data_IF_676719555086
#
_entry.id   IF_676719555086
#
_cell.length_a   1.000
_cell.length_b   1.000
_cell.length_c   1.000
_cell.angle_alpha   90.00
_cell.angle_beta   90.00
_cell.angle_gamma   90.00
#
_symmetry.space_group_name_H-M   'P 1'
#
loop_
_entity.id
_entity.type
_entity.pdbx_description
1 polymer ?
#
# COMPACT_ATOMS: atom_id res chain seq x y z
N UNK A 1 44.05 -59.82 4.40
CA UNK A 1 43.98 -59.38 5.89
C UNK A 1 43.35 -57.47 5.07
N UNK A 2 42.01 -57.34 5.24
CA UNK A 2 41.67 -56.23 5.39
C UNK A 2 40.98 -55.17 3.95
N UNK A 3 40.18 -54.37 4.27
CA UNK A 3 39.57 -54.28 3.12
C UNK A 3 39.29 -52.53 2.40
N UNK A 4 39.38 -52.40 1.02
CA UNK A 4 38.72 -50.73 0.55
C UNK A 4 37.73 -50.49 1.47
N UNK A 5 38.49 -48.84 1.46
CA UNK A 5 37.21 -48.29 2.33
C UNK A 5 37.66 -46.78 2.43
N UNK A 6 36.77 -46.23 1.47
CA UNK A 6 37.23 -44.66 0.98
C UNK A 6 36.58 -43.74 1.83
N UNK A 7 37.74 -42.60 2.86
CA UNK A 7 36.80 -41.32 3.14
C UNK A 7 37.53 -39.89 2.56
N UNK A 8 36.96 -39.19 2.10
CA UNK A 8 36.02 -37.78 2.26
C UNK A 8 37.23 -36.91 1.58
N UNK A 9 36.65 -35.85 0.83
CA UNK A 9 37.10 -34.65 0.94
C UNK A 9 37.62 -33.96 -0.61
N UNK A 10 36.58 -32.92 -0.83
CA UNK A 10 35.85 -32.12 -0.32
C UNK A 10 35.55 -31.56 -1.46
N UNK A 11 33.94 -30.87 -1.91
CA UNK A 11 33.48 -30.33 -2.47
C UNK A 11 32.96 -28.74 -2.12
N UNK A 12 33.90 -27.82 -2.65
CA UNK A 12 33.10 -26.58 -2.88
C UNK A 12 32.05 -26.30 -3.03
N UNK A 13 30.72 -25.47 -2.83
CA UNK A 13 29.63 -25.68 -3.35
C UNK A 13 28.57 -25.26 -2.74
N UNK A 14 28.89 -23.83 -2.60
CA UNK A 14 27.81 -22.93 -2.67
C UNK A 14 26.35 -22.86 -2.79
N UNK A 15 25.96 -23.09 -1.02
CA UNK A 15 24.24 -22.34 -0.99
C UNK A 15 24.16 -21.34 -0.44
N UNK A 16 23.74 -20.61 -1.97
CA UNK A 16 23.03 -19.31 -1.75
C UNK A 16 21.59 -19.02 -0.99
N UNK A 17 21.56 -18.19 -0.21
CA UNK A 17 20.78 -17.95 0.61
C UNK A 17 19.50 -18.98 1.06
N UNK A 18 19.17 -19.61 1.81
CA UNK A 18 18.05 -21.09 1.76
C UNK A 18 17.05 -20.00 2.10
N UNK A 19 16.11 -19.50 1.80
CA UNK A 19 14.50 -18.86 1.52
C UNK A 19 13.83 -19.58 2.56
N UNK A 20 13.49 -19.70 3.63
CA UNK A 20 12.32 -20.39 4.34
C UNK A 20 11.69 -20.55 3.03
N UNK A 21 10.99 -21.56 2.90
CA UNK A 21 9.45 -21.68 1.78
C UNK A 21 8.66 -21.57 2.54
N UNK A 22 7.95 -20.30 2.27
CA UNK A 22 6.89 -19.85 3.20
C UNK A 22 6.01 -20.57 2.68
N UNK A 23 4.96 -21.42 3.13
CA UNK A 23 4.00 -21.97 3.15
C UNK A 23 2.77 -21.38 1.98
N UNK A 24 2.29 -21.95 0.68
CA UNK A 24 0.94 -21.21 0.15
C UNK A 24 -0.17 -21.02 0.91
N UNK A 25 -0.63 -21.73 1.67
CA UNK A 25 -1.52 -21.32 2.74
C UNK A 25 -1.95 -20.18 3.27
N UNK A 26 0.03 -19.66 3.87
CA UNK A 26 0.66 -18.95 4.51
C UNK A 26 0.41 -17.43 3.70
N UNK A 27 0.77 -17.36 2.33
CA UNK A 27 0.43 -16.65 1.61
C UNK A 27 -1.11 -15.97 1.24
N UNK A 28 -1.78 -17.44 0.94
CA UNK A 28 -3.31 -16.75 0.49
C UNK A 28 -3.80 -16.34 1.80
N UNK A 29 -3.44 -16.74 2.89
CA UNK A 29 -3.92 -16.12 4.49
C UNK A 29 -3.41 -14.23 3.98
N UNK A 30 -2.55 -14.24 4.06
CA UNK A 30 -1.71 -13.07 3.54
C UNK A 30 -2.23 -11.81 2.91
N UNK A 31 -2.84 -12.55 1.39
CA UNK A 31 -3.65 -11.74 0.58
C UNK A 31 -4.93 -11.65 1.29
N UNK A 32 -5.68 -12.58 1.89
CA UNK A 32 -7.22 -12.12 1.95
C UNK A 32 -6.96 -11.37 3.28
N UNK A 33 -6.14 -11.35 4.13
CA UNK A 33 -6.04 -10.22 5.46
C UNK A 33 -5.51 -8.79 4.56
N UNK A 34 -4.76 -8.60 3.69
CA UNK A 34 -4.50 -7.44 2.95
C UNK A 34 -5.49 -7.01 2.17
N UNK A 35 -6.05 -7.92 1.57
CA UNK A 35 -7.65 -7.03 0.55
C UNK A 35 -8.54 -7.04 1.63
N UNK A 36 -9.00 -7.48 2.72
CA UNK A 36 -9.80 -6.85 3.78
C UNK A 36 -9.54 -5.68 5.14
N UNK A 37 -8.27 -5.68 4.79
CA UNK A 37 -7.59 -4.37 5.18
C UNK A 37 -7.51 -3.05 4.42
N UNK A 38 -7.51 -3.25 2.96
CA UNK A 38 -7.58 -2.22 1.70
C UNK A 38 -9.07 -1.95 2.05
N UNK A 39 -10.14 -2.91 2.27
CA UNK A 39 -11.41 -2.83 1.75
C UNK A 39 -11.84 -1.91 3.08
N UNK A 40 -11.25 -2.18 3.89
CA UNK A 40 -12.33 -1.43 5.56
C UNK A 40 -11.20 -0.12 5.64
N UNK A 41 -9.81 0.43 5.56
CA UNK A 41 -9.02 1.20 6.01
C UNK A 41 -8.97 2.13 4.62
N UNK A 42 -8.70 1.60 3.21
CA UNK A 42 -8.55 2.52 2.37
C UNK A 42 -7.20 2.23 1.83
N UNK A 43 -6.50 3.48 1.31
CA UNK A 43 -5.23 3.86 0.74
C UNK A 43 -4.02 3.29 2.33
N UNK A 44 -3.65 2.24 2.06
CA UNK A 44 -2.21 1.90 2.99
C UNK A 44 -1.05 1.72 2.20
N UNK A 45 0.30 1.88 2.95
CA UNK A 45 1.38 1.69 2.13
C UNK A 45 1.58 0.48 2.40
N UNK A 46 2.84 -0.40 1.70
CA UNK A 46 3.76 -1.36 1.92
C UNK A 46 3.58 -1.87 3.54
N UNK A 47 4.47 -0.93 4.48
CA UNK A 47 4.72 -0.96 5.30
C UNK A 47 3.58 -1.12 6.72
N UNK A 48 2.44 -0.26 5.97
CA UNK A 48 1.30 -0.48 7.20
C UNK A 48 0.61 -1.37 6.75
N UNK A 49 0.32 -2.45 5.75
CA UNK A 49 0.26 -3.27 5.24
C UNK A 49 0.81 -5.00 6.17
N UNK A 50 2.30 -4.56 6.14
CA UNK A 50 3.07 -5.41 6.68
C UNK A 50 2.72 -5.60 7.89
N UNK A 51 3.06 -3.76 8.99
CA UNK A 51 2.26 -3.87 10.41
C UNK A 51 0.80 -4.27 10.56
N UNK A 52 0.44 -4.15 9.73
CA UNK A 52 -0.95 -5.02 10.08
C UNK A 52 -1.51 -6.61 10.27
N UNK A 53 -0.69 -6.95 8.93
CA UNK A 53 -0.36 -8.82 9.23
C UNK A 53 0.46 -8.75 10.18
N UNK A 54 2.03 -8.74 10.38
CA UNK A 54 2.15 -8.55 11.74
C UNK A 54 1.79 -9.06 12.90
N UNK A 55 0.94 -7.72 13.12
CA UNK A 55 -0.07 -7.61 14.42
C UNK A 55 -1.07 -8.62 14.56
N UNK A 56 -1.38 -9.53 13.44
CA UNK A 56 -2.68 -10.22 13.60
C UNK A 56 -1.82 -12.13 13.55
N UNK A 57 -1.09 -12.03 13.30
CA UNK A 57 -0.05 -13.89 13.24
C UNK A 57 1.32 -13.18 12.98
N UNK A 58 2.50 -13.67 14.37
CA UNK A 58 3.54 -13.51 14.17
C UNK A 58 4.08 -14.64 13.10
N UNK A 59 3.65 -15.61 12.23
CA UNK A 59 4.02 -16.25 10.93
C UNK A 59 4.71 -15.34 9.98
N UNK A 60 3.84 -14.17 9.83
CA UNK A 60 3.93 -13.09 8.74
C UNK A 60 5.51 -12.56 8.84
N UNK A 61 6.34 -12.62 9.96
CA UNK A 61 7.50 -12.17 10.12
C UNK A 61 8.34 -13.01 9.39
N UNK A 62 8.45 -14.14 8.68
CA UNK A 62 9.03 -15.20 7.98
C UNK A 62 8.69 -14.78 6.74
N UNK A 63 7.56 -13.91 6.35
CA UNK A 63 7.30 -14.16 4.80
C UNK A 63 8.19 -12.71 4.54
N UNK A 64 9.22 -13.02 3.37
CA UNK A 64 9.75 -12.02 2.92
C UNK A 64 8.99 -11.02 2.06
N UNK A 65 9.63 -10.11 2.33
CA UNK A 65 9.11 -8.73 1.42
C UNK A 65 8.19 -8.47 0.13
N UNK A 66 9.22 -9.26 -0.70
CA UNK A 66 9.26 -9.65 -2.07
C UNK A 66 8.14 -10.46 -2.50
N UNK A 67 7.64 -12.11 -1.68
CA UNK A 67 6.36 -13.02 -1.43
C UNK A 67 5.39 -12.06 -1.02
N UNK A 68 5.07 -11.35 -0.42
CA UNK A 68 4.39 -10.36 0.22
C UNK A 68 4.10 -9.19 -1.19
N UNK A 69 4.99 -8.95 -1.89
CA UNK A 69 4.80 -7.54 -2.86
C UNK A 69 3.55 -8.96 -4.02
N UNK A 70 4.38 -9.80 -4.43
CA UNK A 70 3.51 -10.18 -5.47
C UNK A 70 2.16 -11.10 -5.23
N UNK A 71 1.90 -11.19 -3.73
CA UNK A 71 0.67 -11.35 -3.14
C UNK A 71 -0.06 -10.32 -3.76
N UNK A 72 0.03 -8.91 -2.91
CA UNK A 72 -0.43 -7.94 -3.14
C UNK A 72 -0.86 -7.43 -4.91
N UNK A 73 -0.16 -7.77 -5.64
CA UNK A 73 0.01 -7.70 -6.67
C UNK A 73 -1.33 -8.96 -7.31
N UNK A 74 -1.55 -9.57 -6.85
CA UNK A 74 -3.06 -10.57 -7.31
C UNK A 74 -4.00 -10.20 -6.59
N UNK A 75 -4.26 -9.12 -5.40
CA UNK A 75 -5.14 -9.09 -4.71
C UNK A 75 -5.90 -7.09 -4.80
N UNK A 76 -4.83 -6.91 -5.14
CA UNK A 76 -4.70 -4.95 -4.86
C UNK A 76 -3.90 -4.24 -6.12
N UNK A 77 -4.32 -3.02 -6.19
CA UNK A 77 -3.25 -2.20 -7.39
C UNK A 77 -2.58 -1.04 -6.65
N UNK A 78 -1.34 -0.86 -7.25
CA UNK A 78 -0.66 -0.06 -6.51
C UNK A 78 -0.53 0.96 -7.22
N UNK A 79 -1.07 2.78 -6.40
CA UNK A 79 -1.01 4.11 -7.07
C UNK A 79 0.19 4.60 -5.97
N UNK A 80 1.13 5.17 -6.91
CA UNK A 80 1.98 5.75 -6.01
C UNK A 80 3.21 4.86 -4.99
N UNK A 81 2.78 5.68 -3.53
CA UNK A 81 3.28 4.54 -2.54
C UNK A 81 2.20 3.90 -1.55
N UNK A 82 1.02 3.90 -2.22
CA UNK A 82 -0.18 2.93 -1.77
C UNK A 82 -0.55 1.54 -2.29
N UNK A 83 -1.05 1.26 -1.43
CA UNK A 83 -1.91 0.22 -1.99
C UNK A 83 -3.38 0.19 -2.11
N UNK A 84 -4.22 -0.35 -2.56
CA UNK A 84 -6.05 -0.25 -2.67
C UNK A 84 -6.08 -1.30 -3.26
N UNK A 85 -7.41 -1.49 -2.67
CA UNK A 85 -8.62 -2.69 -3.19
C UNK A 85 -8.87 -2.03 -4.24
N UNK A 86 -8.74 -3.09 -5.62
CA UNK A 86 -9.09 -2.70 -7.07
C UNK A 86 -10.73 -2.50 -7.25
N UNK A 87 -11.26 -2.84 -6.05
CA UNK A 87 -12.78 -2.79 -5.63
C UNK A 87 -13.62 -2.83 -4.39
N UNK A 88 -14.06 -2.13 -4.00
CA UNK A 88 -15.04 -2.20 -2.95
C UNK A 88 -16.34 -3.23 -2.93
N UNK A 89 -17.04 -3.43 -3.89
CA UNK A 89 -18.09 -4.20 -4.28
C UNK A 89 -19.28 -3.27 -4.41
N UNK A 90 -19.25 -2.02 -4.67
CA UNK A 90 -20.29 -1.48 -4.92
C UNK A 90 -20.37 -0.44 -6.06
N UNK A 91 -20.78 -0.88 -7.27
CA UNK A 91 -20.46 -0.15 -9.16
C UNK A 91 -20.43 1.13 -8.45
N UNK A 92 -21.52 2.13 -7.17
CA UNK A 92 -22.03 3.35 -8.00
C UNK A 92 -20.83 3.71 -6.72
N UNK A 93 -20.15 3.71 -5.59
CA UNK A 93 -19.26 3.64 -4.79
C UNK A 93 -17.59 3.47 -5.86
N UNK A 94 -17.50 2.57 -6.29
CA UNK A 94 -16.50 2.35 -7.32
C UNK A 94 -16.50 3.52 -8.35
N UNK A 95 -17.29 3.99 -9.19
CA UNK A 95 -17.41 4.59 -10.18
C UNK A 95 -16.79 6.33 -9.25
N UNK A 96 -17.00 6.27 -8.02
CA UNK A 96 -16.78 7.41 -7.59
C UNK A 96 -14.94 7.81 -6.91
N UNK A 97 -15.14 6.35 -6.36
CA UNK A 97 -13.47 5.74 -6.07
C UNK A 97 -12.67 5.96 -7.36
N UNK A 98 -13.03 5.43 -8.40
CA UNK A 98 -11.97 5.70 -9.31
C UNK A 98 -11.94 6.77 -10.17
N UNK A 99 -12.87 7.92 -10.14
CA UNK A 99 -12.58 9.19 -10.34
C UNK A 99 -12.30 9.60 -9.35
N UNK A 100 -11.87 9.55 -8.00
CA UNK A 100 -11.18 10.54 -7.02
C UNK A 100 -9.71 9.93 -7.20
N UNK A 101 -9.14 8.29 -7.53
CA UNK A 101 -7.84 8.18 -7.42
C UNK A 101 -7.35 9.00 -8.76
N UNK A 102 -8.03 8.96 -9.67
CA UNK A 102 -7.56 9.91 -11.07
C UNK A 102 -7.53 11.14 -10.66
N UNK A 103 -8.34 12.23 -10.36
CA UNK A 103 -8.42 13.33 -9.48
C UNK A 103 -7.13 13.33 -8.44
N UNK A 104 -6.87 13.10 -7.54
CA UNK A 104 -5.82 12.68 -6.59
C UNK A 104 -4.65 12.30 -7.28
N UNK A 105 -4.39 11.32 -8.05
CA UNK A 105 -3.33 11.40 -8.70
C UNK A 105 -2.36 12.55 -9.90
N UNK A 106 -3.22 13.07 -9.95
CA UNK A 106 -2.69 14.31 -10.68
C UNK A 106 -2.52 15.84 -10.14
N UNK A 107 -3.15 15.79 -8.43
CA UNK A 107 -3.15 16.86 -8.36
C UNK A 107 -1.83 16.76 -7.70
N UNK A 108 -1.04 18.20 -7.65
CA UNK A 108 0.09 18.61 -7.53
C UNK A 108 0.44 19.31 -6.06
N UNK A 109 -0.79 19.69 -5.48
CA UNK A 109 -0.68 20.74 -4.36
C UNK A 109 -1.89 20.46 -3.76
N UNK A 110 -1.91 20.44 -2.12
CA UNK A 110 -2.83 19.88 -1.28
C UNK A 110 -4.34 21.10 -1.59
N UNK A 111 -5.42 20.25 -1.61
CA UNK A 111 -6.33 21.04 -2.49
C UNK A 111 -8.06 21.21 -1.58
N UNK A 112 -8.54 21.85 -1.67
CA UNK A 112 -9.87 22.34 -0.64
C UNK A 112 -10.86 21.09 -0.97
N UNK A 113 -11.72 20.46 -0.36
CA UNK A 113 -12.83 19.33 -0.37
C UNK A 113 -13.89 19.99 -1.91
N UNK A 114 -13.68 21.57 -2.17
CA UNK A 114 -14.53 21.97 -3.39
C UNK A 114 -14.04 21.90 -4.11
N UNK A 115 -12.85 22.27 -4.13
CA UNK A 115 -12.19 22.07 -5.68
C UNK A 115 -12.15 20.61 -5.95
N UNK A 116 -11.96 19.29 -5.23
CA UNK A 116 -11.84 18.37 -5.85
C UNK A 116 -13.07 17.62 -5.59
N UNK A 117 -14.21 18.24 -5.47
CA UNK A 117 -15.64 17.66 -6.00
C UNK A 117 -15.52 18.48 -7.34
N UNK A 118 -15.50 19.81 -7.17
CA UNK A 118 -15.91 20.22 -8.51
C UNK A 118 -14.92 19.23 -9.76
N UNK A 119 -13.61 18.92 -9.87
CA UNK A 119 -12.86 18.47 -10.61
C UNK A 119 -13.19 17.05 -10.57
N UNK A 120 -13.68 16.20 -9.91
CA UNK A 120 -14.77 15.23 -9.98
C UNK A 120 -16.01 14.91 -10.68
N UNK A 121 -16.25 16.64 -10.46
CA UNK A 121 -18.14 16.54 -11.15
C UNK A 121 -17.94 16.81 -12.40
N UNK A 122 -16.72 17.56 -12.83
CA UNK A 122 -16.18 17.76 -14.76
C UNK A 122 -16.03 16.54 -15.23
N UNK A 123 -14.76 15.63 -14.65
CA UNK A 123 -14.22 14.26 -14.88
C UNK A 123 -15.51 13.29 -15.33
N UNK A 124 -16.53 12.90 -14.12
CA UNK A 124 -17.25 12.32 -14.44
C UNK A 124 -18.80 13.08 -14.99
N UNK A 125 -18.97 14.31 -15.83
CA UNK A 125 -19.95 15.21 -16.39
C UNK A 125 -21.19 14.80 -15.85
N UNK A 126 -21.39 15.07 -14.50
CA UNK A 126 -21.92 15.13 -13.68
C UNK A 126 -21.84 15.82 -12.23
N UNK A 127 -23.53 16.27 -11.71
CA UNK A 127 -22.93 16.41 -10.59
C UNK A 127 -22.85 15.24 -9.87
N UNK A 128 -22.06 15.23 -8.17
CA UNK A 128 -21.56 14.49 -7.36
C UNK A 128 -23.09 14.50 -6.63
N UNK A 129 -23.67 12.99 -6.72
CA UNK A 129 -24.90 13.15 -5.62
C UNK A 129 -24.85 12.47 -4.22
N UNK A 130 -23.21 11.98 -3.89
CA UNK A 130 -23.48 12.14 -2.47
C UNK A 130 -23.39 12.48 -1.53
N UNK A 131 -24.30 11.67 -0.21
CA UNK A 131 -24.21 12.81 1.16
C UNK A 131 -22.68 13.14 1.45
N UNK A 132 -22.81 14.35 2.40
CA UNK A 132 -21.72 14.83 2.56
C UNK A 132 -21.07 14.37 3.57
N UNK A 133 -21.32 13.45 4.33
CA UNK A 133 -20.93 12.41 4.96
C UNK A 133 -20.26 11.05 4.54
N UNK A 134 -20.64 10.55 3.35
CA UNK A 134 -20.22 9.25 2.18
C UNK A 134 -18.97 10.23 1.76
N UNK A 135 -19.18 11.19 0.93
CA UNK A 135 -17.55 11.53 0.47
C UNK A 135 -16.64 11.97 1.24
N UNK A 136 -16.68 12.50 2.71
CA UNK A 136 -15.98 12.63 3.59
C UNK A 136 -15.42 11.07 4.00
N UNK A 137 -15.96 9.86 4.04
CA UNK A 137 -15.65 8.42 4.39
C UNK A 137 -14.81 8.34 3.33
N UNK A 138 -15.04 8.79 1.94
CA UNK A 138 -14.59 7.78 0.72
C UNK A 138 -12.88 8.88 0.66
N UNK A 139 -13.06 10.34 0.63
CA UNK A 139 -11.76 11.00 1.04
C UNK A 139 -10.87 10.75 2.02
N UNK A 140 -11.31 10.45 3.38
CA UNK A 140 -10.25 9.56 4.24
C UNK A 140 -9.78 8.72 4.02
N UNK A 141 -10.57 7.68 2.87
CA UNK A 141 -10.32 6.14 2.64
C UNK A 141 -8.69 6.67 1.71
N UNK A 142 -8.39 7.52 0.44
CA UNK A 142 -7.64 8.23 -0.39
C UNK A 142 -6.54 8.83 -0.15
N UNK A 143 -7.12 10.20 0.93
CA UNK A 143 -6.65 11.50 1.09
C UNK A 143 -6.52 11.66 2.72
N UNK A 144 -5.38 12.26 2.91
CA UNK A 144 -5.04 12.90 4.39
C UNK A 144 -5.21 14.28 4.38
N UNK A 145 -5.99 14.71 5.63
CA UNK A 145 -6.46 16.10 6.00
C UNK A 145 -5.85 16.83 6.36
N UNK A 146 -4.96 18.06 6.12
CA UNK A 146 -4.21 19.17 6.96
C UNK A 146 -4.62 20.00 7.09
N UNK A 147 -5.65 20.83 7.84
CA UNK A 147 -5.67 22.24 8.42
C UNK A 147 -6.92 22.48 7.04
N UNK A 148 -7.63 21.18 6.60
CA UNK A 148 -8.85 21.57 5.36
C UNK A 148 -8.75 21.33 4.30
N UNK A 149 -7.01 21.44 4.09
CA UNK A 149 -6.57 20.84 2.60
C UNK A 149 -6.82 19.30 2.57
N UNK A 150 -6.93 18.79 1.39
CA UNK A 150 -6.92 17.11 1.41
C UNK A 150 -5.20 16.92 0.06
N UNK A 151 -4.47 15.61 0.66
CA UNK A 151 -3.68 15.29 0.49
C UNK A 151 -3.37 13.63 -0.30
N UNK A 152 -3.31 13.84 -1.53
CA UNK A 152 -3.26 12.08 -1.85
C UNK A 152 -2.17 11.73 -0.84
N UNK A 153 -2.62 10.41 -0.64
CA UNK A 153 -1.32 9.18 0.56
C UNK A 153 -0.65 8.62 0.12
N UNK A 154 -0.86 8.34 -1.75
CA UNK A 154 0.17 7.69 -2.47
C UNK A 154 1.28 8.68 -2.52
N UNK A 155 1.22 10.02 -2.56
CA UNK A 155 2.52 10.88 -2.89
C UNK A 155 3.76 10.59 -2.56
N UNK A 156 4.52 10.97 -2.84
CA UNK A 156 5.94 10.78 -2.20
C UNK A 156 6.42 12.53 -2.19
N UNK A 157 6.06 12.29 -0.95
CA UNK A 157 6.93 13.80 -0.21
C UNK A 157 7.90 14.16 -0.81
N UNK A 158 7.69 15.03 -1.44
CA UNK A 158 9.18 15.56 -2.15
C UNK A 158 9.73 16.12 -1.09
N UNK A 159 11.26 15.51 -1.07
CA UNK A 159 11.83 15.62 0.10
C UNK A 159 11.90 17.06 0.47
N UNK A 160 11.48 17.40 1.05
CA UNK A 160 11.78 18.98 1.83
C UNK A 160 13.02 18.77 1.87
N UNK A 161 13.78 19.62 1.46
CA UNK A 161 15.10 20.36 1.93
C UNK A 161 14.74 21.07 2.90
N UNK A 162 15.39 20.92 3.88
CA UNK A 162 15.55 21.15 5.32
C UNK A 162 16.61 21.53 5.94
N UNK A 163 17.36 21.76 4.84
CA UNK A 163 18.65 22.22 5.90
C UNK A 163 18.04 23.57 6.11
N UNK A 164 17.62 23.20 7.82
CA UNK A 164 17.46 24.78 8.53
C UNK A 164 18.84 25.31 8.78
N UNK A 165 19.42 26.36 8.79
CA UNK A 165 20.95 26.89 9.10
C UNK A 165 20.59 27.03 10.51
N UNK A 166 20.71 26.37 11.70
CA UNK A 166 21.47 26.64 12.48
C UNK A 166 21.82 28.44 13.26
N UNK A 167 20.98 29.04 13.90
CA UNK A 167 21.73 30.32 13.76
C UNK A 167 23.34 30.22 14.91
N UNK A 168 23.90 31.28 14.06
CA UNK A 168 25.23 31.28 14.71
C UNK A 168 24.80 31.79 16.66
N UNK A 169 25.38 30.64 17.14
CA UNK A 169 25.38 31.10 18.95
C UNK A 169 26.09 32.38 18.73
N UNK A 170 26.03 33.44 19.51
CA UNK A 170 26.34 34.56 20.18
C UNK A 170 27.01 34.12 21.67
#
# INVERSE_FOLDING_TARGET
ANPQGPLTGGEEGKTKDASVAVSPALLQLAGRLCSSALKTQGALTFQQLRETLNSKNNDFLAVADRDLERVLQTVAIQVGTVWLAPKVGNAQMDLYRDCLIEVLKKQTQPQSKAAIVQEMSQALNRRIDLPDFTLRKLLRELAVNESGFWSFKGRVPESGDGDVPLPPVF
#
